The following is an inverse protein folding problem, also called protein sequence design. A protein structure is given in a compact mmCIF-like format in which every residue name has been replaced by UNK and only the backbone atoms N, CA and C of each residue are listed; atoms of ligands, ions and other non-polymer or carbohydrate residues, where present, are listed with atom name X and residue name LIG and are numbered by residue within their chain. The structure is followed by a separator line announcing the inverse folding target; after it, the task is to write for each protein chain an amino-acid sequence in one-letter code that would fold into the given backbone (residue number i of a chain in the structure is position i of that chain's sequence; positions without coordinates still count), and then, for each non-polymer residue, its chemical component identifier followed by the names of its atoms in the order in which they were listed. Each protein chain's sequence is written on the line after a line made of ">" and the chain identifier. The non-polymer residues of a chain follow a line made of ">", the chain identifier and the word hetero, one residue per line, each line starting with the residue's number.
data_IF_417122828187
#
_entry.id   IF_417122828187
#
_cell.length_a   1.000
_cell.length_b   1.000
_cell.length_c   1.000
_cell.angle_alpha   90.00
_cell.angle_beta   90.00
_cell.angle_gamma   90.00
#
_symmetry.space_group_name_H-M   'P 1'
#
loop_
_entity.id
_entity.type
_entity.pdbx_description
1 polymer ?
#
# COMPACT_ATOMS: atom_id res chain seq x y z
N UNK A 1 -14.55 -1.11 12.70
CA UNK A 1 -14.48 -1.78 11.26
C UNK A 1 -12.84 -1.26 11.52
N UNK A 2 -11.95 -2.48 11.46
CA UNK A 2 -10.81 -1.76 11.54
C UNK A 2 -10.03 -2.66 10.28
N UNK A 3 -9.71 -1.80 9.23
CA UNK A 3 -8.35 -2.51 8.36
C UNK A 3 -7.47 -0.96 7.98
N UNK A 4 -7.32 -0.06 8.93
CA UNK A 4 -6.52 1.27 9.02
C UNK A 4 -5.01 0.90 9.10
N UNK A 5 -4.29 -0.02 9.84
CA UNK A 5 -3.53 -0.35 10.21
C UNK A 5 -2.11 -1.04 9.45
N UNK A 6 -2.71 -1.85 8.40
CA UNK A 6 -1.79 -2.68 7.51
C UNK A 6 -0.59 -1.36 7.22
N UNK A 7 0.61 -1.79 7.78
CA UNK A 7 1.61 -1.46 6.94
C UNK A 7 1.61 -1.94 5.53
N UNK A 8 2.51 -0.68 4.32
CA UNK A 8 2.84 -1.01 3.14
C UNK A 8 3.19 -2.60 2.92
N UNK A 9 4.59 -2.46 4.03
CA UNK A 9 5.57 -3.99 4.39
C UNK A 9 4.48 -5.52 4.56
N UNK A 10 3.64 -5.15 5.57
CA UNK A 10 2.50 -6.03 5.56
C UNK A 10 1.42 -6.61 4.18
N UNK A 11 0.84 -5.69 3.27
CA UNK A 11 0.29 -5.94 2.80
C UNK A 11 1.32 -6.66 1.24
N UNK A 12 3.03 -6.24 1.30
CA UNK A 12 3.30 -7.15 0.65
C UNK A 12 3.95 -7.89 0.91
N UNK A 13 4.22 -8.61 2.07
CA UNK A 13 4.66 -9.43 2.61
C UNK A 13 3.27 -10.65 2.33
N UNK A 14 2.24 -10.57 2.95
CA UNK A 14 0.77 -11.00 2.56
C UNK A 14 0.66 -11.23 1.06
N UNK A 15 1.05 -9.88 0.24
CA UNK A 15 0.77 -10.18 -1.32
C UNK A 15 1.77 -9.55 -1.96
N UNK A 16 2.82 -10.31 -2.19
CA UNK A 16 4.12 -9.53 -3.26
C UNK A 16 3.61 -8.87 -4.41
N UNK A 17 2.16 -8.97 -4.78
CA UNK A 17 1.63 -8.68 -6.20
C UNK A 17 1.33 -7.28 -5.87
N UNK A 18 1.27 -6.54 -4.91
CA UNK A 18 0.57 -5.52 -4.38
C UNK A 18 1.76 -4.45 -4.00
N UNK A 19 2.79 -4.89 -3.94
CA UNK A 19 4.27 -4.44 -4.63
C UNK A 19 4.26 -3.67 -5.68
N UNK A 20 3.59 -4.04 -6.89
CA UNK A 20 3.32 -3.37 -7.98
C UNK A 20 2.67 -2.39 -8.16
N UNK A 21 1.43 -2.39 -7.59
CA UNK A 21 0.25 -0.93 -7.61
C UNK A 21 1.39 -0.23 -6.42
N UNK A 22 1.68 -0.33 -5.52
CA UNK A 22 2.48 0.71 -4.51
C UNK A 22 3.68 0.91 -5.62
N UNK A 23 4.40 0.89 -6.57
CA UNK A 23 5.33 0.91 -7.33
C UNK A 23 4.85 1.76 -8.01
N UNK A 24 3.55 1.42 -8.40
CA UNK A 24 2.89 2.57 -9.76
C UNK A 24 2.74 3.59 -9.29
N UNK A 25 2.06 3.95 -8.07
CA UNK A 25 2.12 5.48 -7.18
C UNK A 25 3.34 5.59 -6.53
N UNK A 26 4.20 5.10 -7.15
CA UNK A 26 5.56 5.72 -6.36
C UNK A 26 6.19 5.64 -4.65
N UNK A 27 5.23 4.49 -4.46
CA UNK A 27 5.12 4.52 -2.87
C UNK A 27 6.61 2.95 -3.26
N UNK A 28 7.96 3.88 -2.74
CA UNK A 28 9.02 2.76 -2.28
C UNK A 28 9.03 1.76 -0.97
N UNK A 29 8.49 0.23 -1.00
CA UNK A 29 8.56 -0.32 0.29
C UNK A 29 10.20 -0.71 0.57
N UNK A 30 11.06 -0.57 -0.13
CA UNK A 30 12.32 -0.81 0.24
C UNK A 30 12.79 -0.90 1.11
N UNK A 31 12.57 0.43 2.02
CA UNK A 31 13.43 1.15 2.87
C UNK A 31 12.03 1.47 4.33
N UNK A 32 10.92 1.54 3.86
CA UNK A 32 9.53 2.37 4.26
C UNK A 32 8.38 1.28 4.21
N UNK A 33 8.66 0.02 4.45
CA UNK A 33 7.51 -0.61 4.57
C UNK A 33 6.53 -0.82 6.01
N UNK A 34 7.34 -0.33 7.19
CA UNK A 34 6.99 -0.03 8.38
C UNK A 34 6.04 1.19 8.57
N UNK A 35 5.62 1.74 7.20
CA UNK A 35 4.49 2.62 7.55
C UNK A 35 2.83 2.34 6.33
N UNK A 36 1.66 3.42 7.19
CA UNK A 36 0.73 2.39 6.51
C UNK A 36 1.00 3.43 4.74
N UNK A 37 -0.21 3.11 4.43
CA UNK A 37 -0.91 3.31 2.77
C UNK A 37 -1.25 5.06 3.11
N UNK A 38 -1.60 5.21 3.96
CA UNK A 38 -2.29 6.87 4.78
C UNK A 38 -1.46 7.60 5.42
N UNK A 39 -0.53 6.78 5.73
CA UNK A 39 0.89 7.74 6.29
C UNK A 39 1.86 8.35 5.23
N UNK A 40 2.10 7.17 4.58
CA UNK A 40 2.77 7.71 3.03
C UNK A 40 2.21 8.42 2.01
N UNK A 41 0.91 8.53 1.69
CA UNK A 41 0.16 9.31 1.12
C UNK A 41 0.09 10.88 1.66
N UNK A 42 -0.24 10.80 2.74
CA UNK A 42 -0.41 12.09 3.58
C UNK A 42 1.22 12.59 3.51
N UNK A 43 2.47 11.87 3.38
CA UNK A 43 3.65 12.75 3.30
C UNK A 43 3.88 12.79 1.97
N UNK A 44 3.55 12.19 1.04
CA UNK A 44 3.78 12.68 -0.55
C UNK A 44 2.01 13.59 -1.22
N UNK A 45 1.55 13.58 -0.48
CA UNK A 45 0.51 14.62 -0.81
C UNK A 45 -0.64 13.90 -1.89
N UNK A 46 -0.38 12.59 -1.97
CA UNK A 46 -1.43 11.51 -2.55
C UNK A 46 -2.81 11.03 -1.92
N UNK A 47 -3.58 10.70 -2.85
CA UNK A 47 -4.84 10.07 -2.46
C UNK A 47 -4.70 8.62 -2.43
N UNK A 48 -5.04 7.78 -0.81
CA UNK A 48 -4.96 6.67 -0.63
C UNK A 48 -5.99 5.51 -0.87
N UNK A 49 -7.39 7.04 -1.48
CA UNK A 49 -8.45 6.08 -2.17
C UNK A 49 -7.85 5.19 -3.14
N UNK A 50 -7.28 5.43 -4.44
CA UNK A 50 -7.43 4.81 -5.61
C UNK A 50 -6.10 3.97 -5.70
N UNK A 51 -5.53 3.82 -4.18
CA UNK A 51 -4.25 2.58 -3.79
C UNK A 51 -5.30 1.49 -3.38
N UNK A 52 -5.94 1.83 -2.74
CA UNK A 52 -7.13 1.21 -2.00
C UNK A 52 -7.96 -0.20 -2.81
N UNK A 53 -8.40 1.09 -3.96
CA UNK A 53 -8.75 0.33 -5.43
C UNK A 53 -7.83 -0.49 -5.70
N UNK A 54 -6.89 -0.25 -5.95
CA UNK A 54 -6.08 -0.87 -7.19
C UNK A 54 -5.73 -2.39 -6.57
N UNK A 55 -5.73 -2.19 -4.91
CA UNK A 55 -5.07 -3.43 -4.32
C UNK A 55 -6.42 -4.44 -4.04
N UNK A 56 -7.28 -4.07 -3.58
CA UNK A 56 -8.90 -4.74 -4.07
C UNK A 56 -9.18 -4.91 -4.91
N UNK A 57 -8.68 -4.56 -6.25
CA UNK A 57 -8.73 -5.52 -7.57
C UNK A 57 -7.75 -6.00 -7.89
N UNK A 58 -6.95 -6.27 -6.86
CA UNK A 58 -5.58 -7.12 -7.08
C UNK A 58 -6.19 -8.08 -6.70
N UNK A 59 -5.84 -9.28 -7.68
CA UNK A 59 -6.30 -11.07 -7.01
C UNK A 59 -5.02 -10.96 -6.53
N UNK A 60 -5.77 -11.43 -4.83
CA UNK A 60 -4.76 -12.46 -3.74
C UNK A 60 -4.95 -13.96 -4.10
N UNK A 61 -4.29 -14.30 -4.76
CA UNK A 61 -4.15 -15.59 -5.83
C UNK A 61 -2.76 -16.37 -5.41
#
# INVERSE_FOLDING_TARGET
>A
MEIQEKTIGEYVAENFRTAAVFKKYGINFCCKGGRTIEETCKMKDLDPAPIYEDLKNTPQG
#
